data_IF_789957615038
#
_entry.id   IF_789957615038
#
_cell.length_a   1.000
_cell.length_b   1.000
_cell.length_c   1.000
_cell.angle_alpha   90.00
_cell.angle_beta   90.00
_cell.angle_gamma   90.00
#
_symmetry.space_group_name_H-M   'P 1'
#
loop_
_entity.id
_entity.type
_entity.pdbx_description
1 polymer ?
#
# COMPACT_ATOMS: atom_id res chain seq x y z
N UNK A 1 -7.95 -2.81 -18.24
CA UNK A 1 -8.87 -2.43 -18.73
C UNK A 1 -8.39 -0.75 -19.13
N UNK A 2 -7.73 0.05 -19.64
CA UNK A 2 -8.13 1.51 -19.41
C UNK A 2 -8.76 2.35 -20.43
N UNK A 3 -9.58 2.65 -19.44
CA UNK A 3 -10.81 4.11 -20.56
C UNK A 3 -9.73 5.12 -20.74
N UNK A 4 -9.64 4.56 -22.17
CA UNK A 4 -9.36 6.34 -22.54
C UNK A 4 -10.55 6.91 -23.11
N UNK A 5 -10.59 8.16 -22.36
CA UNK A 5 -11.32 9.44 -22.32
C UNK A 5 -11.14 9.99 -23.91
N UNK A 6 -11.15 10.28 -24.66
CA UNK A 6 -11.35 11.14 -25.89
C UNK A 6 -11.48 12.33 -25.12
N UNK A 7 -10.46 12.87 -24.64
CA UNK A 7 -10.28 14.32 -24.11
C UNK A 7 -9.85 15.13 -26.20
N UNK A 8 -11.02 15.90 -26.33
CA UNK A 8 -11.11 16.84 -27.14
C UNK A 8 -10.63 18.44 -27.03
N UNK A 9 -9.89 18.78 -27.66
CA UNK A 9 -9.09 20.63 -26.97
C UNK A 9 -9.95 20.93 -26.57
N UNK A 10 -9.97 22.31 -25.72
CA UNK A 10 -10.71 23.49 -25.30
C UNK A 10 -10.36 24.67 -25.82
N UNK A 11 -11.21 25.39 -26.52
CA UNK A 11 -10.72 26.91 -26.58
C UNK A 11 -10.14 27.58 -25.34
N UNK A 12 -8.76 28.43 -25.63
CA UNK A 12 -8.27 29.39 -24.81
C UNK A 12 -8.99 30.24 -24.41
N UNK A 13 -9.92 30.43 -25.23
CA UNK A 13 -10.67 31.84 -24.71
C UNK A 13 -12.36 31.82 -24.05
N UNK A 14 -13.10 30.93 -24.77
CA UNK A 14 -14.59 30.40 -23.93
C UNK A 14 -14.14 29.08 -23.00
N UNK A 15 -13.22 28.48 -23.06
CA UNK A 15 -13.23 27.18 -22.54
C UNK A 15 -14.32 26.13 -23.19
N UNK A 16 -14.86 26.47 -24.45
CA UNK A 16 -15.42 25.70 -24.53
C UNK A 16 -15.14 24.37 -25.45
N UNK A 17 -15.51 23.16 -25.27
CA UNK A 17 -14.83 21.98 -25.90
C UNK A 17 -14.89 22.47 -27.70
N UNK A 18 -13.74 21.93 -28.75
CA UNK A 18 -13.96 21.56 -30.20
C UNK A 18 -13.08 20.60 -30.27
N UNK A 19 -13.22 20.21 -31.89
CA UNK A 19 -12.42 19.21 -32.62
C UNK A 19 -11.45 20.01 -33.21
N UNK A 20 -11.32 21.36 -33.72
CA UNK A 20 -10.65 21.96 -34.18
C UNK A 20 -9.84 23.34 -33.99
N UNK A 21 -9.14 23.95 -34.35
CA UNK A 21 -8.78 25.08 -34.49
C UNK A 21 -9.82 26.03 -34.16
N UNK A 22 -10.65 25.95 -35.15
CA UNK A 22 -11.94 26.87 -34.67
C UNK A 22 -12.81 26.32 -33.91
N UNK A 23 -13.14 27.44 -33.18
CA UNK A 23 -13.78 27.59 -32.02
C UNK A 23 -15.40 28.19 -32.54
N UNK A 24 -16.55 27.23 -32.44
CA UNK A 24 -17.88 27.77 -33.06
C UNK A 24 -18.62 28.78 -31.73
N UNK A 25 -17.67 28.73 -30.26
CA UNK A 25 -18.69 29.81 -29.61
C UNK A 25 -18.05 31.18 -29.49
N UNK A 26 -16.43 31.06 -29.80
CA UNK A 26 -15.80 32.44 -30.15
C UNK A 26 -15.90 32.98 -31.69
N UNK A 27 -16.60 32.39 -32.82
CA UNK A 27 -16.32 32.38 -34.28
C UNK A 27 -15.10 32.49 -34.79
N UNK A 28 -13.94 32.24 -34.48
CA UNK A 28 -12.49 33.08 -34.69
C UNK A 28 -11.68 31.34 -34.67
N UNK A 29 -10.74 30.92 -35.15
CA UNK A 29 -9.47 30.05 -35.08
C UNK A 29 -8.76 30.49 -33.42
N UNK A 30 -8.87 29.59 -32.68
CA UNK A 30 -7.86 29.68 -31.25
C UNK A 30 -7.25 28.47 -30.93
N UNK A 31 -6.24 28.99 -30.06
CA UNK A 31 -5.16 27.70 -29.73
C UNK A 31 -6.54 26.65 -28.89
N UNK A 32 -5.35 25.54 -28.69
CA UNK A 32 -6.13 24.35 -27.89
C UNK A 32 -5.85 24.53 -26.77
N UNK A 33 -6.54 24.60 -25.94
CA UNK A 33 -6.09 24.15 -24.57
C UNK A 33 -6.47 22.96 -24.55
N UNK A 34 -5.44 21.77 -23.73
CA UNK A 34 -5.85 20.37 -23.41
C UNK A 34 -5.60 20.58 -21.98
N UNK A 35 -6.72 19.71 -21.54
CA UNK A 35 -6.99 19.49 -20.04
C UNK A 35 -6.05 18.25 -20.07
N UNK A 36 -4.62 18.36 -18.92
CA UNK A 36 -4.01 17.14 -18.57
C UNK A 36 -4.76 16.57 -17.14
N UNK A 37 -5.60 15.72 -16.75
CA UNK A 37 -5.67 14.85 -15.38
C UNK A 37 -4.59 14.17 -15.08
N UNK A 38 -3.54 14.70 -14.18
CA UNK A 38 -2.91 13.62 -13.53
C UNK A 38 -3.78 12.82 -12.56
N UNK A 39 -3.90 11.85 -12.09
CA UNK A 39 -4.69 11.15 -11.08
C UNK A 39 -3.24 10.11 -10.77
N UNK A 40 -2.75 10.63 -9.39
CA UNK A 40 -1.84 9.90 -8.44
C UNK A 40 -2.90 9.24 -7.46
N UNK A 41 -2.75 7.75 -7.16
CA UNK A 41 -3.45 6.86 -6.34
C UNK A 41 -2.39 6.70 -5.28
N UNK A 42 -2.43 7.27 -3.72
CA UNK A 42 -1.94 7.06 -2.86
C UNK A 42 -2.72 6.21 -1.78
N UNK A 43 -2.06 4.90 -1.63
CA UNK A 43 -2.04 3.41 -0.90
C UNK A 43 -1.20 4.00 0.52
N UNK A 44 -2.18 4.52 1.19
CA UNK A 44 -1.48 4.07 2.82
C UNK A 44 -1.39 2.95 3.26
N UNK A 45 -0.78 2.73 4.02
CA UNK A 45 -0.21 1.26 4.62
C UNK A 45 -0.18 1.51 5.72
N UNK A 46 -0.88 0.49 6.85
CA UNK A 46 -0.57 0.82 8.29
C UNK A 46 0.45 -0.30 8.80
N UNK A 47 1.04 0.04 10.22
CA UNK A 47 1.58 -1.20 11.03
C UNK A 47 1.80 -0.71 12.17
N UNK A 48 1.37 -1.68 13.14
CA UNK A 48 1.09 -1.76 14.61
C UNK A 48 2.30 -2.55 15.43
N UNK A 49 2.54 -1.74 16.11
CA UNK A 49 3.75 -2.37 17.22
C UNK A 49 3.74 -1.83 18.02
N UNK A 50 3.34 -3.03 18.97
CA UNK A 50 2.77 -2.88 20.93
C UNK A 50 4.13 -3.82 21.63
N UNK A 51 4.62 -3.06 22.65
CA UNK A 51 5.95 -3.67 23.31
C UNK A 51 5.22 -3.48 24.83
N UNK A 52 4.82 -4.49 25.81
CA UNK A 52 4.72 -4.48 27.06
C UNK A 52 5.72 -4.52 27.66
N UNK A 53 6.23 -3.34 28.82
CA UNK A 53 7.59 -4.01 29.60
C UNK A 53 6.94 -4.19 30.74
N UNK A 54 7.91 -4.52 31.89
CA UNK A 54 7.87 -4.36 33.49
C UNK A 54 9.24 -4.40 33.89
N UNK A 55 8.40 -3.61 35.26
CA UNK A 55 9.60 -2.93 36.12
C UNK A 55 10.51 -4.65 36.40
N UNK A 56 12.09 -4.31 36.62
CA UNK A 56 12.62 -5.48 36.82
C UNK A 56 13.03 -7.07 35.77
N UNK A 57 12.17 -6.26 34.68
CA UNK A 57 12.34 -7.27 33.55
C UNK A 57 13.30 -6.35 32.39
N UNK A 58 14.31 -7.07 32.17
CA UNK A 58 15.71 -6.44 30.91
C UNK A 58 14.61 -6.52 29.59
N UNK A 59 13.79 -5.23 29.58
CA UNK A 59 13.24 -5.62 27.54
C UNK A 59 11.85 -5.45 27.79
N UNK A 60 11.04 -6.13 26.78
CA UNK A 60 10.12 -6.44 26.31
C UNK A 60 9.49 -7.58 27.70
N UNK A 61 8.16 -8.09 28.17
CA UNK A 61 7.55 -9.60 28.18
C UNK A 61 7.08 -10.20 26.90
N UNK A 62 6.34 -8.86 26.19
CA UNK A 62 4.89 -9.21 24.90
C UNK A 62 5.65 -8.15 24.08
N UNK A 63 5.98 -8.51 22.92
CA UNK A 63 5.57 -8.04 21.84
C UNK A 63 4.78 -8.44 20.98
N UNK A 64 4.14 -7.37 20.57
CA UNK A 64 2.93 -7.84 18.91
C UNK A 64 3.54 -6.58 17.89
N UNK A 65 3.15 -7.53 16.79
CA UNK A 65 3.69 -6.88 15.64
C UNK A 65 2.42 -7.20 14.53
N UNK A 66 1.97 -6.34 13.81
CA UNK A 66 1.10 -6.46 12.86
C UNK A 66 0.90 -5.64 11.61
N UNK A 67 1.37 -5.60 10.23
CA UNK A 67 1.00 -4.80 9.85
C UNK A 67 1.86 -5.25 8.16
N UNK A 68 2.23 -4.23 6.99
CA UNK A 68 2.52 -4.32 5.46
C UNK A 68 4.15 -4.31 5.82
N UNK A 69 4.80 -5.01 5.41
CA UNK A 69 5.79 -5.26 5.10
C UNK A 69 6.12 -5.53 3.61
N UNK A 70 7.48 -4.45 3.12
CA UNK A 70 7.62 -5.08 1.41
C UNK A 70 8.11 -6.67 1.13
N UNK A 71 7.94 -7.29 0.26
CA UNK A 71 8.82 -8.59 0.01
C UNK A 71 10.16 -8.58 -0.72
N UNK A 72 10.50 -7.48 -1.83
CA UNK A 72 11.32 -7.16 -2.52
C UNK A 72 11.18 -8.44 -3.88
N UNK A 73 10.34 -9.17 -3.64
CA UNK A 73 9.72 -10.50 -4.27
C UNK A 73 8.93 -10.02 -5.39
N UNK A 74 9.04 -10.14 -6.82
CA UNK A 74 8.09 -9.96 -8.15
C UNK A 74 6.69 -10.12 -8.00
N UNK A 75 6.58 -11.75 -7.37
CA UNK A 75 5.47 -12.34 -7.17
C UNK A 75 4.34 -11.69 -6.14
N UNK A 76 5.37 -11.25 -4.95
CA UNK A 76 4.60 -10.47 -3.85
C UNK A 76 4.64 -9.07 -4.50
N UNK A 77 4.21 -8.48 -5.53
CA UNK A 77 4.71 -7.41 -5.96
C UNK A 77 3.88 -6.20 -4.98
N UNK A 78 2.50 -6.90 -4.22
CA UNK A 78 1.90 -6.09 -3.45
C UNK A 78 2.40 -5.97 -1.67
N UNK A 79 3.09 -6.73 -1.63
CA UNK A 79 4.30 -6.99 -0.25
C UNK A 79 3.03 -8.44 0.62
N UNK A 80 3.36 -8.51 1.48
CA UNK A 80 3.27 -9.24 2.34
C UNK A 80 2.08 -8.55 3.87
N UNK A 81 1.09 -8.92 4.43
CA UNK A 81 1.30 -8.93 5.80
C UNK A 81 1.76 -9.70 6.75
N UNK A 82 2.17 -8.97 7.80
CA UNK A 82 3.04 -9.73 8.79
C UNK A 82 2.26 -9.51 10.11
N UNK A 83 1.99 -10.67 11.16
CA UNK A 83 1.42 -10.76 12.25
C UNK A 83 2.22 -11.30 13.25
N UNK A 84 2.76 -10.59 14.12
CA UNK A 84 4.06 -11.73 15.08
C UNK A 84 3.63 -11.39 16.53
N UNK A 85 3.57 -12.43 17.13
CA UNK A 85 3.64 -12.46 18.75
C UNK A 85 4.45 -13.10 19.66
N UNK A 86 5.41 -12.05 19.87
CA UNK A 86 6.88 -13.47 21.06
C UNK A 86 5.98 -12.08 22.56
N UNK A 87 5.84 -13.81 23.82
CA UNK A 87 4.92 -13.82 24.66
C UNK A 87 5.79 -14.27 25.55
N UNK A 88 7.31 -13.81 25.94
CA UNK A 88 8.12 -14.49 27.52
C UNK A 88 7.92 -14.93 28.63
N UNK A 89 6.42 -14.51 29.05
CA UNK A 89 5.94 -15.00 30.46
C UNK A 89 4.91 -16.19 30.04
N UNK A 90 4.43 -16.44 28.62
CA UNK A 90 4.12 -17.70 28.41
C UNK A 90 4.69 -18.89 27.59
N UNK A 91 6.08 -17.99 27.09
CA UNK A 91 6.96 -18.96 26.11
C UNK A 91 6.82 -19.07 24.90
N UNK A 92 6.09 -18.08 24.36
CA UNK A 92 5.12 -18.64 22.68
C UNK A 92 5.72 -17.55 21.61
N UNK A 93 5.17 -18.36 20.83
CA UNK A 93 5.92 -17.71 19.43
C UNK A 93 4.78 -17.87 18.40
N UNK A 94 4.21 -17.07 18.17
CA UNK A 94 3.69 -16.81 17.07
C UNK A 94 3.79 -15.78 15.55
N UNK A 95 4.32 -16.19 14.55
CA UNK A 95 4.43 -15.74 13.27
C UNK A 95 3.60 -16.23 12.18
N UNK A 96 2.70 -14.99 11.39
CA UNK A 96 1.90 -15.11 10.38
C UNK A 96 2.26 -14.01 9.31
N UNK A 97 2.72 -14.97 7.49
CA UNK A 97 2.95 -14.04 6.79
C UNK A 97 2.08 -14.23 5.94
N UNK A 98 1.25 -13.39 5.16
CA UNK A 98 0.07 -13.29 4.37
C UNK A 98 0.30 -12.35 2.96
N UNK A 99 0.26 -13.60 2.13
CA UNK A 99 0.02 -12.38 0.75
C UNK A 99 -0.42 -11.64 0.54
N UNK A 100 -0.60 -9.86 0.83
CA UNK A 100 -1.23 -8.91 0.98
C UNK A 100 -2.13 -8.57 -0.30
N UNK A 101 -1.80 -9.54 -2.01
CA UNK A 101 -3.01 -9.11 -2.63
C UNK A 101 -3.63 -10.45 -3.07
N UNK A 102 -3.34 -11.67 -2.18
CA UNK A 102 -4.29 -12.68 -2.41
C UNK A 102 -4.81 -13.11 -1.28
N UNK A 103 -4.34 -12.49 0.20
CA UNK A 103 -4.39 -13.05 1.31
C UNK A 103 -3.95 -14.24 1.66
N UNK A 104 -3.60 -15.00 0.78
CA UNK A 104 -2.74 -16.45 1.30
C UNK A 104 -1.85 -16.33 1.86
N UNK A 105 -2.20 -17.38 3.06
CA UNK A 105 -0.57 -17.45 4.12
C UNK A 105 0.37 -18.19 3.28
N UNK A 106 1.18 -17.79 3.37
CA UNK A 106 2.90 -17.68 2.46
C UNK A 106 3.64 -18.77 3.61
N UNK A 107 3.54 -18.10 5.20
CA UNK A 107 3.88 -18.68 6.28
C UNK A 107 3.09 -18.65 7.65
N UNK A 108 3.45 -19.92 8.44
CA UNK A 108 2.65 -19.76 9.73
C UNK A 108 3.29 -20.80 10.62
N UNK A 109 3.50 -20.02 11.66
CA UNK A 109 4.82 -20.78 12.64
C UNK A 109 3.93 -20.48 14.11
N UNK A 110 4.33 -21.40 14.86
CA UNK A 110 3.10 -21.36 16.15
C UNK A 110 4.52 -22.33 17.35
N UNK A 111 5.47 -21.77 18.05
CA UNK A 111 5.68 -22.49 18.71
C UNK A 111 6.27 -22.23 20.11
N UNK A 112 6.97 -23.09 20.92
CA UNK A 112 7.30 -22.38 22.33
C UNK A 112 9.25 -20.83 21.94
N UNK A 113 8.73 -20.51 22.38
CA UNK A 113 9.71 -19.15 22.37
C UNK A 113 11.24 -20.04 22.64
N UNK A 114 11.39 -20.90 23.50
CA UNK A 114 13.15 -21.56 23.53
C UNK A 114 12.72 -22.34 22.63
N UNK A 115 12.25 -23.11 21.76
CA UNK A 115 12.32 -23.79 20.59
C UNK A 115 12.45 -23.16 19.02
N UNK A 116 11.87 -21.63 18.99
CA UNK A 116 12.13 -20.93 17.90
C UNK A 116 13.59 -20.76 17.89
N UNK A 117 13.80 -21.01 17.07
CA UNK A 117 15.79 -21.05 15.92
C UNK A 117 15.30 -19.62 15.50
N UNK A 118 15.67 -18.43 15.47
CA UNK A 118 15.50 -17.00 14.45
C UNK A 118 16.74 -17.79 13.44
N UNK A 119 15.83 -17.55 12.24
CA UNK A 119 16.38 -17.66 10.90
C UNK A 119 17.56 -16.35 10.61
N UNK A 120 18.86 -16.65 11.06
CA UNK A 120 19.93 -15.48 10.52
C UNK A 120 19.76 -15.00 8.99
#
# INVERSE_FOLDING_TARGET
>A
MTNTIKDGPFCVDCRARKESRFCVNCQKETSNLFQVQIIETMRARESIGIKQKRQGFKGFIKKIFQGFKPSGDPQLSQGVDVQMIVDKEKNEYHHIVKNNLTGKILHEEHEKLTEHKPKK
#
